data_IF_570287849437
#
_entry.id   IF_570287849437
#
_cell.length_a   1.000
_cell.length_b   1.000
_cell.length_c   1.000
_cell.angle_alpha   90.00
_cell.angle_beta   90.00
_cell.angle_gamma   90.00
#
_symmetry.space_group_name_H-M   'P 1'
#
loop_
_entity.id
_entity.type
_entity.pdbx_description
1 polymer ?
#
# COMPACT_ATOMS: atom_id res chain seq x y z
N UNK A 1 -27.15 38.57 -0.54
CA UNK A 1 -26.87 37.95 -1.56
C UNK A 1 -26.12 37.19 -0.81
N UNK A 2 -26.49 35.76 -1.07
CA UNK A 2 -25.52 34.41 -0.29
C UNK A 2 -24.40 33.80 -1.62
N UNK A 3 -22.90 33.71 -0.60
CA UNK A 3 -21.96 33.78 -0.86
C UNK A 3 -22.02 31.92 -1.24
N UNK A 4 -21.86 31.78 -2.85
CA UNK A 4 -21.63 30.18 -3.39
C UNK A 4 -20.56 29.42 -2.80
N UNK A 5 -20.77 28.54 -2.30
CA UNK A 5 -20.17 27.15 -1.25
C UNK A 5 -19.62 26.63 -2.85
N UNK A 6 -18.21 27.26 -2.73
CA UNK A 6 -17.13 25.87 -3.47
C UNK A 6 -17.10 24.71 -2.73
N UNK A 7 -17.32 23.81 -3.56
CA UNK A 7 -17.47 22.05 -3.04
C UNK A 7 -16.23 21.97 -4.11
N UNK A 8 -15.10 21.82 -3.50
CA UNK A 8 -13.99 21.54 -4.20
C UNK A 8 -14.30 19.92 -4.56
N UNK A 9 -14.53 19.33 -5.48
CA UNK A 9 -14.47 18.11 -5.83
C UNK A 9 -13.34 17.04 -5.76
N UNK A 10 -13.60 16.03 -4.60
CA UNK A 10 -12.42 15.11 -5.22
C UNK A 10 -11.87 14.49 -6.00
N UNK A 11 -11.40 14.05 -6.96
CA UNK A 11 -11.16 13.31 -8.61
C UNK A 11 -11.55 12.36 -7.94
N UNK A 12 -13.26 12.09 -9.04
CA UNK A 12 -13.40 10.89 -8.74
C UNK A 12 -12.61 10.49 -10.30
N UNK A 13 -11.92 9.16 -9.49
CA UNK A 13 -11.16 8.58 -10.47
C UNK A 13 -10.69 7.30 -10.23
N UNK A 14 -11.14 6.55 -9.30
CA UNK A 14 -10.65 5.10 -8.92
C UNK A 14 -11.57 4.22 -8.65
N UNK A 15 -12.20 3.47 -9.84
CA UNK A 15 -13.09 2.68 -10.22
C UNK A 15 -12.90 0.98 -9.35
N UNK A 16 -13.74 0.97 -8.66
CA UNK A 16 -13.12 -0.64 -7.76
C UNK A 16 -12.63 -1.28 -8.70
N UNK A 17 -11.47 -1.56 -7.90
CA UNK A 17 -10.26 -2.15 -8.83
C UNK A 17 -10.54 -3.35 -8.35
N UNK A 18 -11.14 -4.06 -7.82
CA UNK A 18 -11.56 -5.52 -7.28
C UNK A 18 -11.77 -6.40 -9.02
N UNK A 19 -12.68 -6.10 -9.59
CA UNK A 19 -13.67 -7.38 -10.93
C UNK A 19 -12.82 -6.69 -12.49
N UNK A 20 -12.24 -5.82 -11.87
CA UNK A 20 -11.58 -5.23 -13.28
C UNK A 20 -10.06 -6.04 -12.48
N UNK A 21 -9.86 -6.72 -11.72
CA UNK A 21 -8.32 -7.43 -11.54
C UNK A 21 -8.39 -8.89 -11.47
N UNK A 22 -9.92 -9.29 -11.25
CA UNK A 22 -9.89 -10.93 -11.32
C UNK A 22 -10.02 -11.42 -13.15
N UNK A 23 -10.08 -10.58 -13.73
CA UNK A 23 -10.36 -10.98 -15.57
C UNK A 23 -8.83 -10.88 -15.92
N UNK A 24 -8.13 -9.77 -15.64
CA UNK A 24 -7.17 -9.18 -15.60
C UNK A 24 -5.95 -10.30 -15.33
N UNK A 25 -6.20 -10.51 -14.10
CA UNK A 25 -5.21 -12.03 -13.62
C UNK A 25 -5.53 -13.10 -14.44
N UNK A 26 -6.29 -13.88 -14.97
CA UNK A 26 -6.22 -15.06 -15.63
C UNK A 26 -6.08 -14.78 -17.02
N UNK A 27 -5.84 -13.44 -17.59
CA UNK A 27 -5.21 -13.14 -18.99
C UNK A 27 -3.37 -12.61 -18.99
N UNK A 28 -2.94 -13.07 -17.50
CA UNK A 28 -1.52 -12.92 -17.49
C UNK A 28 -0.29 -13.52 -18.12
N UNK A 29 0.38 -13.65 -18.79
CA UNK A 29 1.58 -13.95 -19.36
C UNK A 29 1.89 -15.62 -18.60
N UNK A 30 2.36 -16.68 -18.68
CA UNK A 30 2.70 -17.81 -17.64
C UNK A 30 4.14 -17.22 -16.97
N UNK A 31 4.77 -16.49 -17.32
CA UNK A 31 6.15 -15.97 -16.62
C UNK A 31 5.50 -14.99 -15.52
N UNK A 32 4.15 -14.18 -15.43
CA UNK A 32 3.73 -13.31 -14.65
C UNK A 32 3.61 -14.41 -13.34
N UNK A 33 2.64 -15.28 -14.10
CA UNK A 33 2.07 -16.51 -13.03
C UNK A 33 3.02 -17.17 -12.12
N UNK A 34 3.58 -17.52 -12.84
CA UNK A 34 5.04 -18.62 -12.21
C UNK A 34 5.74 -17.04 -11.08
N UNK A 35 6.14 -15.88 -11.24
CA UNK A 35 6.49 -14.81 -10.58
C UNK A 35 5.87 -14.78 -9.42
N UNK A 36 4.38 -14.93 -9.37
CA UNK A 36 3.95 -14.57 -8.44
C UNK A 36 3.41 -15.70 -7.63
N UNK A 37 3.62 -16.66 -7.53
CA UNK A 37 3.53 -18.13 -7.35
C UNK A 37 5.02 -17.45 -6.23
N UNK A 38 5.92 -17.70 -6.96
CA UNK A 38 7.26 -17.35 -6.25
C UNK A 38 7.56 -16.65 -5.72
N UNK A 39 6.94 -15.29 -5.20
CA UNK A 39 6.89 -14.40 -4.53
C UNK A 39 5.27 -14.92 -3.33
N UNK A 40 4.85 -15.55 -3.54
CA UNK A 40 3.61 -16.01 -2.37
C UNK A 40 4.43 -17.39 -1.50
N UNK A 41 4.83 -18.23 -2.32
CA UNK A 41 5.28 -19.52 -1.58
C UNK A 41 7.33 -19.51 -1.35
N UNK A 42 7.67 -19.36 -2.32
CA UNK A 42 8.92 -18.91 -1.75
C UNK A 42 9.41 -18.27 -0.84
N UNK A 43 8.78 -16.76 -1.53
CA UNK A 43 9.12 -15.26 -0.17
C UNK A 43 8.17 -15.23 1.03
N UNK A 44 7.46 -15.75 0.76
CA UNK A 44 6.40 -15.75 1.50
C UNK A 44 5.58 -14.57 1.92
N UNK A 45 5.56 -13.43 1.15
CA UNK A 45 5.22 -12.42 1.22
C UNK A 45 3.85 -12.19 2.00
N UNK A 46 3.38 -11.14 2.43
CA UNK A 46 2.50 -11.15 2.85
C UNK A 46 1.02 -11.07 1.54
N UNK A 47 -0.29 -11.23 1.93
CA UNK A 47 -1.20 -11.50 0.76
C UNK A 47 -1.10 -10.07 0.40
N UNK A 48 -1.29 -8.79 0.89
CA UNK A 48 -1.53 -7.73 0.59
C UNK A 48 -0.13 -6.87 -0.10
N UNK A 49 1.21 -7.65 0.07
CA UNK A 49 1.89 -7.36 -1.03
C UNK A 49 2.16 -8.00 -2.28
N UNK A 50 1.57 -9.56 -2.00
CA UNK A 50 1.37 -10.30 -3.09
C UNK A 50 0.32 -9.68 -4.27
N UNK A 51 -0.54 -8.98 -3.68
CA UNK A 51 -2.02 -8.49 -4.46
C UNK A 51 -1.56 -7.27 -5.19
N UNK A 52 -0.74 -6.51 -4.10
CA UNK A 52 0.18 -5.18 -4.94
C UNK A 52 0.63 -5.50 -5.96
N UNK A 53 1.77 -6.45 -5.90
CA UNK A 53 2.76 -7.27 -7.24
C UNK A 53 2.05 -7.83 -8.38
N UNK A 54 0.54 -8.17 -7.85
CA UNK A 54 -0.10 -8.77 -9.28
C UNK A 54 -0.93 -7.33 -10.01
N UNK A 55 -1.35 -6.62 -9.46
CA UNK A 55 -1.51 -5.17 -10.15
C UNK A 55 -0.44 -3.98 -10.56
N UNK A 56 0.88 -4.25 -10.17
CA UNK A 56 1.59 -4.03 -10.94
C UNK A 56 2.10 -4.82 -11.99
N UNK A 57 1.89 -5.93 -12.16
CA UNK A 57 2.70 -6.69 -13.39
C UNK A 57 0.97 -6.80 -14.09
N UNK A 58 -0.41 -6.74 -14.22
CA UNK A 58 -1.14 -6.30 -14.66
C UNK A 58 -1.22 -4.77 -15.84
N UNK A 59 -0.68 -4.10 -14.80
CA UNK A 59 -0.36 -2.91 -15.34
C UNK A 59 0.74 -3.10 -16.38
N UNK A 60 2.08 -3.35 -16.29
CA UNK A 60 3.16 -3.53 -16.90
C UNK A 60 2.92 -4.14 -18.13
N UNK A 61 2.12 -5.28 -18.00
CA UNK A 61 1.52 -6.19 -19.48
C UNK A 61 0.55 -5.29 -20.35
N UNK A 62 -0.21 -4.99 -19.40
CA UNK A 62 -1.04 -3.96 -20.27
C UNK A 62 -0.61 -2.86 -20.92
N UNK A 63 0.44 -1.68 -20.83
CA UNK A 63 1.65 -1.11 -20.99
C UNK A 63 2.29 -1.62 -22.17
N UNK A 64 3.02 -2.84 -22.05
CA UNK A 64 3.46 -3.44 -23.19
C UNK A 64 2.70 -3.72 -24.32
N UNK A 65 1.13 -4.21 -24.19
CA UNK A 65 0.51 -4.48 -24.54
C UNK A 65 0.02 -3.44 -25.73
N UNK A 66 0.09 -2.20 -25.07
CA UNK A 66 -0.36 -0.91 -25.65
C UNK A 66 0.85 -0.57 -26.75
N UNK A 67 1.49 -0.52 -26.09
CA UNK A 67 3.06 -0.48 -27.14
C UNK A 67 3.42 -1.61 -28.13
N UNK A 68 2.47 -2.37 -28.27
CA UNK A 68 3.05 -3.39 -29.57
C UNK A 68 4.25 -4.07 -28.79
N UNK A 69 4.71 -4.40 -27.71
CA UNK A 69 5.79 -5.50 -26.95
C UNK A 69 5.76 -6.27 -26.51
N UNK A 70 6.39 -7.27 -26.64
CA UNK A 70 6.28 -8.29 -25.72
C UNK A 70 7.05 -8.06 -24.11
N UNK A 71 6.71 -9.05 -23.38
CA UNK A 71 6.48 -8.76 -21.89
C UNK A 71 8.02 -8.82 -21.61
N UNK A 72 8.99 -9.98 -22.34
CA UNK A 72 10.10 -10.40 -21.89
C UNK A 72 11.10 -9.55 -22.93
N UNK A 73 10.44 -8.83 -23.91
CA UNK A 73 11.40 -7.77 -25.20
C UNK A 73 11.52 -6.55 -24.45
N UNK A 74 10.98 -6.19 -23.71
CA UNK A 74 10.96 -4.70 -23.19
C UNK A 74 12.58 -4.54 -22.76
N UNK A 75 12.62 -3.21 -23.25
CA UNK A 75 13.88 -2.54 -22.84
C UNK A 75 13.79 -1.42 -22.43
N UNK A 76 14.99 -0.77 -21.45
CA UNK A 76 14.77 0.25 -20.68
C UNK A 76 14.48 1.93 -21.46
N UNK A 77 14.26 1.90 -22.50
CA UNK A 77 13.99 2.98 -23.71
C UNK A 77 12.20 2.64 -23.38
N UNK A 78 11.36 1.45 -23.30
CA UNK A 78 10.21 1.34 -22.69
C UNK A 78 9.68 1.63 -21.62
N UNK A 79 10.47 1.27 -20.81
CA UNK A 79 10.33 1.39 -19.22
C UNK A 79 10.33 3.15 -19.24
N UNK A 80 11.21 3.64 -19.49
CA UNK A 80 11.17 4.53 -19.07
C UNK A 80 9.99 5.97 -20.16
N UNK A 81 9.43 5.58 -20.91
CA UNK A 81 8.10 5.77 -22.13
C UNK A 81 7.11 5.44 -20.69
N UNK A 82 6.74 4.13 -20.45
CA UNK A 82 5.86 3.86 -19.11
C UNK A 82 6.34 4.63 -18.20
N UNK A 83 7.48 5.10 -17.49
CA UNK A 83 7.60 6.07 -16.41
C UNK A 83 7.08 7.47 -16.61
N UNK A 84 7.19 7.96 -18.32
CA UNK A 84 7.01 9.39 -18.59
C UNK A 84 5.11 9.46 -18.24
N UNK A 85 4.60 8.45 -18.89
CA UNK A 85 3.02 8.16 -19.38
C UNK A 85 2.07 7.77 -18.25
N UNK A 86 2.62 7.42 -17.08
CA UNK A 86 2.61 7.40 -15.56
C UNK A 86 2.00 8.58 -14.82
N UNK A 87 3.29 9.22 -15.53
CA UNK A 87 3.48 10.22 -15.23
C UNK A 87 2.65 11.66 -14.89
N UNK A 88 2.68 11.95 -16.73
CA UNK A 88 1.72 12.78 -17.08
C UNK A 88 -0.17 12.37 -17.15
N UNK A 89 -0.23 11.22 -17.12
CA UNK A 89 -1.86 10.73 -15.98
C UNK A 89 -1.76 10.98 -14.67
N UNK A 90 -0.74 11.94 -14.41
CA UNK A 90 -1.10 12.64 -12.92
C UNK A 90 -0.86 11.18 -11.35
N UNK A 91 -0.17 10.47 -12.11
CA UNK A 91 0.24 9.09 -10.65
C UNK A 91 1.63 10.28 -10.05
N UNK A 92 1.62 9.84 -8.91
CA UNK A 92 2.31 10.60 -8.05
C UNK A 92 4.02 9.95 -7.84
N UNK A 93 4.83 10.93 -7.91
CA UNK A 93 6.49 10.26 -8.00
C UNK A 93 6.71 8.47 -6.89
N UNK A 94 6.14 8.99 -6.02
CA UNK A 94 6.39 8.04 -4.99
C UNK A 94 4.83 6.39 -5.28
N UNK A 95 4.15 6.89 -5.79
CA UNK A 95 3.55 5.78 -6.33
C UNK A 95 4.41 4.83 -7.83
N UNK A 96 5.08 6.16 -8.70
CA UNK A 96 5.73 5.46 -9.46
C UNK A 96 7.04 4.25 -9.08
N UNK A 97 7.61 5.02 -8.11
CA UNK A 97 8.21 4.46 -7.44
C UNK A 97 8.52 3.64 -7.08
N UNK A 98 7.32 2.80 -6.10
CA UNK A 98 6.43 1.65 -5.24
C UNK A 98 6.57 0.91 -6.65
N UNK A 99 5.81 0.97 -7.89
CA UNK A 99 5.93 -0.04 -9.12
C UNK A 99 6.91 -0.13 -9.95
N UNK A 100 8.06 0.61 -9.98
CA UNK A 100 9.00 0.43 -10.39
C UNK A 100 9.81 -0.72 -9.79
N UNK A 101 9.84 -0.60 -8.40
CA UNK A 101 10.25 -1.70 -7.66
C UNK A 101 9.68 -2.39 -7.55
N UNK A 102 8.70 -2.79 -7.94
CA UNK A 102 7.62 -4.35 -8.68
C UNK A 102 8.19 -4.82 -9.84
N UNK A 103 8.34 -3.98 -10.65
CA UNK A 103 8.85 -4.53 -12.02
C UNK A 103 10.04 -4.98 -12.01
N UNK A 104 11.21 -4.27 -11.11
CA UNK A 104 12.36 -4.80 -10.96
C UNK A 104 12.39 -6.02 -10.34
N UNK A 105 11.42 -6.31 -9.09
CA UNK A 105 11.46 -7.42 -8.68
C UNK A 105 11.47 -8.83 -9.57
N UNK A 106 10.13 -8.31 -10.63
CA UNK A 106 9.89 -9.40 -11.84
C UNK A 106 10.89 -9.62 -12.72
N UNK A 107 11.37 -8.76 -12.97
CA UNK A 107 12.83 -9.08 -14.24
C UNK A 107 13.96 -9.52 -13.24
N UNK A 108 14.32 -9.19 -12.30
CA UNK A 108 15.60 -10.17 -11.24
C UNK A 108 14.92 -11.30 -11.45
N UNK A 109 14.11 -11.62 -11.00
CA UNK A 109 13.51 -13.26 -10.75
C UNK A 109 13.53 -13.51 -12.93
N UNK A 110 12.96 -13.13 -13.65
CA UNK A 110 13.10 -13.37 -15.10
C UNK A 110 14.58 -13.88 -15.09
N UNK A 111 15.16 -12.94 -14.93
CA UNK A 111 16.95 -12.59 -15.13
C UNK A 111 17.77 -14.02 -14.28
N UNK A 112 17.03 -14.26 -13.61
CA UNK A 112 17.67 -15.25 -12.47
C UNK A 112 17.27 -16.93 -13.12
N UNK A 113 15.79 -16.61 -14.00
CA UNK A 113 15.31 -17.91 -14.03
C UNK A 113 15.63 -18.37 -15.87
N UNK A 114 16.72 -16.87 -16.79
CA UNK A 114 17.43 -16.66 -17.55
C UNK A 114 15.96 -16.45 -19.13
N UNK A 115 15.12 -15.85 -18.41
CA UNK A 115 13.95 -15.87 -19.42
C UNK A 115 13.75 -14.29 -19.72
N UNK A 116 14.93 -13.54 -19.51
CA UNK A 116 15.44 -12.29 -20.11
C UNK A 116 16.87 -11.84 -19.97
N UNK A 117 17.71 -11.15 -20.78
CA UNK A 117 19.16 -11.53 -20.43
C UNK A 117 19.23 -10.37 -19.52
N UNK A 118 18.73 -9.42 -19.12
CA UNK A 118 19.33 -8.33 -18.23
C UNK A 118 17.91 -7.69 -17.49
N UNK A 119 17.71 -7.13 -17.00
CA UNK A 119 16.86 -6.51 -15.65
C UNK A 119 16.71 -5.22 -16.85
N UNK A 120 15.59 -4.96 -17.64
CA UNK A 120 15.69 -3.43 -18.36
C UNK A 120 15.06 -2.66 -17.37
N UNK A 121 14.56 -2.32 -16.04
CA UNK A 121 14.49 -1.70 -14.93
C UNK A 121 15.29 -1.23 -14.41
N UNK A 122 16.66 -1.83 -14.77
CA UNK A 122 17.72 -1.89 -13.62
C UNK A 122 18.09 0.42 -14.16
N UNK A 123 18.83 0.51 -13.42
CA UNK A 123 18.75 1.85 -13.47
C UNK A 123 17.87 3.11 -14.09
N UNK A 124 16.61 2.83 -13.90
CA UNK A 124 15.62 3.29 -14.63
C UNK A 124 15.27 4.14 -13.54
N UNK A 125 14.78 5.57 -13.11
CA UNK A 125 14.81 6.22 -12.03
C UNK A 125 13.35 6.39 -12.67
N UNK A 126 12.06 7.02 -11.17
CA UNK A 126 10.85 7.53 -11.54
C UNK A 126 11.01 9.09 -11.07
N UNK A 127 10.21 10.05 -11.43
CA UNK A 127 10.31 11.50 -11.40
C UNK A 127 10.54 11.69 -9.85
N UNK A 128 11.14 12.71 -9.58
CA UNK A 128 12.13 13.42 -8.24
C UNK A 128 10.46 13.36 -7.45
N UNK A 129 10.48 12.70 -6.41
CA UNK A 129 9.43 13.13 -5.01
C UNK A 129 9.59 14.42 -4.07
N UNK A 130 9.03 14.81 -4.00
CA UNK A 130 9.70 15.82 -2.84
C UNK A 130 9.76 14.87 -1.67
N UNK A 131 10.62 15.63 -0.07
CA UNK A 131 10.85 14.86 0.76
C UNK A 131 10.62 16.00 1.54
N UNK A 132 9.47 15.75 2.09
CA UNK A 132 8.63 16.25 3.29
C UNK A 132 9.10 15.88 4.39
N UNK A 133 10.21 16.93 5.48
CA UNK A 133 9.98 15.88 6.40
C UNK A 133 8.47 15.64 7.49
N UNK A 134 9.30 14.62 7.97
CA UNK A 134 8.29 14.47 8.76
C UNK A 134 7.63 15.28 9.80
N UNK A 135 6.46 15.75 9.62
CA UNK A 135 5.62 16.86 10.36
C UNK A 135 5.45 15.57 11.92
N UNK A 136 6.57 15.31 12.42
CA UNK A 136 5.72 15.39 13.93
C UNK A 136 5.38 16.36 14.96
N UNK A 137 4.59 16.07 15.78
CA UNK A 137 4.19 16.98 16.84
C UNK A 137 5.35 17.18 17.63
N UNK A 138 5.33 18.30 18.41
CA UNK A 138 6.25 18.70 19.19
C UNK A 138 5.77 17.64 20.55
N UNK A 139 6.65 17.87 21.48
CA UNK A 139 5.95 16.88 22.96
C UNK A 139 5.08 17.42 23.71
N UNK A 140 4.58 19.21 23.36
CA UNK A 140 4.01 19.53 24.20
C UNK A 140 2.61 19.57 23.13
N UNK A 141 2.61 19.30 22.36
CA UNK A 141 1.33 19.37 21.76
C UNK A 141 0.80 18.02 21.47
N UNK A 142 1.62 17.13 21.72
CA UNK A 142 1.39 15.57 21.87
C UNK A 142 0.58 15.06 22.75
N UNK A 143 1.17 15.69 23.92
CA UNK A 143 0.83 15.24 25.42
C UNK A 143 -0.57 16.25 25.60
N UNK A 144 -0.88 17.43 24.42
CA UNK A 144 -2.06 18.38 24.72
C UNK A 144 -3.18 17.35 23.78
N UNK A 145 -2.74 16.78 22.92
CA UNK A 145 -3.24 15.93 21.93
C UNK A 145 -3.73 14.81 22.95
N UNK A 146 -3.07 14.21 23.69
CA UNK A 146 -3.37 13.06 24.40
C UNK A 146 -4.59 13.35 25.27
N UNK A 147 -4.48 14.48 26.38
CA UNK A 147 -5.01 14.95 27.12
C UNK A 147 -6.39 15.79 26.88
N UNK A 148 -6.53 16.02 25.53
CA UNK A 148 -7.20 16.29 24.83
C UNK A 148 -8.99 16.14 25.32
N UNK A 149 -9.62 16.55 25.46
CA UNK A 149 -11.32 16.22 25.71
C UNK A 149 -12.37 17.35 25.36
N UNK A 150 -13.63 16.67 24.93
CA UNK A 150 -14.69 17.48 24.53
C UNK A 150 -16.14 17.33 25.53
N UNK A 151 -16.00 18.28 25.81
CA UNK A 151 -17.31 17.83 26.71
C UNK A 151 -18.34 18.30 26.16
N UNK A 152 -18.58 18.28 25.17
CA UNK A 152 -19.66 18.88 23.89
C UNK A 152 -19.88 17.26 22.93
N UNK A 153 -18.73 16.98 23.35
CA UNK A 153 -19.04 15.38 22.05
C UNK A 153 -19.77 14.20 22.91
N UNK A 154 -20.19 13.30 22.02
CA UNK A 154 -21.06 12.18 22.11
C UNK A 154 -19.49 11.44 23.24
N UNK A 155 -20.39 11.38 24.34
CA UNK A 155 -19.38 9.93 25.51
C UNK A 155 -19.14 9.09 24.94
N UNK A 156 -19.44 7.95 23.75
CA UNK A 156 -18.98 7.23 23.72
C UNK A 156 -17.83 7.43 22.66
N UNK A 157 -17.82 8.47 21.93
CA UNK A 157 -17.58 8.63 20.52
C UNK A 157 -16.12 9.77 21.47
N UNK A 158 -16.17 10.03 22.66
CA UNK A 158 -14.95 10.97 23.25
C UNK A 158 -13.94 9.71 24.05
N UNK A 159 -15.16 9.13 24.45
CA UNK A 159 -14.05 7.53 25.33
C UNK A 159 -13.28 6.64 24.40
N UNK A 160 -14.10 6.77 23.11
CA UNK A 160 -13.44 5.56 21.56
C UNK A 160 -12.14 6.81 21.59
N UNK A 161 -12.43 8.11 21.06
CA UNK A 161 -11.09 8.60 20.64
C UNK A 161 -10.03 8.59 21.38
N UNK A 162 -10.32 9.14 23.10
CA UNK A 162 -9.14 9.12 23.80
C UNK A 162 -8.75 7.91 24.00
N UNK A 163 -9.12 6.39 23.94
CA UNK A 163 -8.84 5.56 24.06
C UNK A 163 -7.63 5.15 22.92
N UNK A 164 -8.44 5.63 21.21
CA UNK A 164 -6.83 5.52 20.45
C UNK A 164 -6.46 6.38 20.29
N UNK A 165 -5.91 7.16 20.82
CA UNK A 165 -4.91 8.43 21.04
C UNK A 165 -4.14 7.92 22.40
N UNK A 166 -4.76 7.56 23.13
CA UNK A 166 -4.02 6.72 24.14
C UNK A 166 -3.12 6.20 24.20
N UNK A 167 -4.13 4.69 23.09
CA UNK A 167 -3.13 3.62 22.89
C UNK A 167 -1.81 4.09 21.45
N UNK A 168 -2.21 4.66 20.73
CA UNK A 168 -1.26 5.25 20.04
C UNK A 168 -0.13 5.67 20.24
N UNK A 169 -0.20 7.05 21.53
CA UNK A 169 0.60 7.44 22.20
C UNK A 169 1.69 6.95 23.16
N UNK A 170 0.98 6.16 23.73
CA UNK A 170 1.74 5.07 25.33
C UNK A 170 2.35 3.69 24.77
N UNK A 171 1.81 3.25 23.68
CA UNK A 171 2.28 1.55 23.54
C UNK A 171 2.70 1.99 21.83
N UNK A 172 2.66 3.29 20.64
CA UNK A 172 3.02 3.66 19.98
C UNK A 172 2.59 2.31 18.81
N UNK A 173 1.62 2.06 18.49
CA UNK A 173 0.75 0.84 18.20
C UNK A 173 0.99 1.59 16.46
N UNK A 174 0.68 0.75 15.52
CA UNK A 174 0.19 1.07 13.92
C UNK A 174 -0.97 1.24 14.00
N UNK A 175 -1.98 2.13 13.01
CA UNK A 175 -2.93 2.48 12.95
C UNK A 175 -3.81 0.86 12.72
N UNK A 176 -3.38 0.19 12.07
CA UNK A 176 -3.08 -1.88 11.43
C UNK A 176 -3.58 -2.16 12.76
N UNK A 177 -2.56 -1.55 13.09
CA UNK A 177 -1.91 -2.99 14.86
C UNK A 177 -3.67 -2.55 15.82
N UNK A 178 -4.06 -0.92 15.85
CA UNK A 178 -4.74 -0.80 16.76
C UNK A 178 -5.97 -0.86 16.15
N UNK A 179 -6.54 -1.06 15.15
CA UNK A 179 -8.06 -1.38 14.68
C UNK A 179 -8.13 -2.71 14.72
N UNK A 180 -7.24 -3.96 14.56
CA UNK A 180 -6.56 -5.58 14.59
C UNK A 180 -7.12 -5.42 16.17
N UNK A 181 -7.34 -5.11 17.24
CA UNK A 181 -7.31 -5.02 18.51
C UNK A 181 -8.37 -5.74 18.78
N UNK A 182 -8.48 -6.82 19.33
CA UNK A 182 -9.90 -7.22 20.26
C UNK A 182 -9.71 -7.27 21.73
N UNK A 183 -10.69 -7.13 22.34
CA UNK A 183 -10.93 -6.72 23.88
C UNK A 183 -10.49 -8.43 24.54
N UNK A 184 -10.27 -9.02 24.19
CA UNK A 184 -10.16 -10.53 25.04
C UNK A 184 -9.53 -11.62 23.63
N UNK A 185 -8.34 -12.27 24.07
CA UNK A 185 -8.14 -13.25 22.96
C UNK A 185 -9.40 -14.52 22.92
N UNK A 186 -9.55 -14.92 21.56
CA UNK A 186 -9.99 -15.67 20.94
C UNK A 186 -10.38 -16.63 20.23
N UNK A 187 -10.72 -17.57 20.03
CA UNK A 187 -10.22 -18.48 18.91
C UNK A 187 -9.86 -17.62 17.45
N UNK A 188 -11.19 -17.00 17.25
CA UNK A 188 -11.07 -15.82 15.71
C UNK A 188 -9.73 -14.84 16.08
N UNK A 189 -9.70 -14.26 17.15
CA UNK A 189 -8.53 -13.67 17.35
C UNK A 189 -7.17 -13.78 16.86
N UNK A 190 -7.06 -15.27 17.43
CA UNK A 190 -5.57 -16.21 17.23
C UNK A 190 -5.30 -16.78 15.41
N UNK A 191 -7.03 -16.98 15.12
CA UNK A 191 -6.85 -17.57 13.58
C UNK A 191 -6.74 -16.45 12.64
N UNK A 192 -7.50 -15.07 12.78
CA UNK A 192 -7.33 -13.64 12.07
C UNK A 192 -5.99 -13.26 12.44
N UNK A 193 -5.34 -13.70 13.22
CA UNK A 193 -3.63 -13.18 13.62
C UNK A 193 -4.18 -11.85 14.43
N UNK A 194 -5.32 -11.62 15.29
CA UNK A 194 -5.11 -10.69 15.62
C UNK A 194 -4.63 -10.32 16.52
N UNK A 195 -4.05 -8.56 17.38
CA UNK A 195 -4.35 -8.13 18.40
C UNK A 195 -5.15 -8.65 19.31
N UNK A 196 -4.88 -8.52 21.26
CA UNK A 196 -6.08 -8.54 22.10
C UNK A 196 -5.08 -7.46 23.18
N UNK A 197 -6.36 -7.03 24.01
CA UNK A 197 -6.08 -6.13 25.39
C UNK A 197 -6.18 -7.19 26.69
N UNK A 198 -5.04 -7.28 27.31
CA UNK A 198 -5.55 -7.99 28.99
C UNK A 198 -5.89 -6.76 29.39
N UNK A 199 -6.86 -6.84 30.14
CA UNK A 199 -7.39 -5.36 31.39
C UNK A 199 -6.95 -5.86 32.16
N UNK A 200 -6.37 -6.63 32.95
CA UNK A 200 -5.85 -7.82 34.27
C UNK A 200 -4.64 -6.90 34.03
N UNK A 201 -3.65 -7.37 33.32
CA UNK A 201 -1.91 -7.18 33.08
C UNK A 201 -1.88 -5.72 32.85
N UNK A 202 -3.24 -5.23 32.22
CA UNK A 202 -2.63 -3.62 31.62
C UNK A 202 -1.82 -3.62 30.17
N UNK A 203 -2.18 -4.80 29.18
CA UNK A 203 -0.98 -4.66 28.61
C UNK A 203 -1.89 -4.90 27.03
N UNK A 204 -1.36 -5.21 25.82
CA UNK A 204 -1.72 -4.74 24.27
C UNK A 204 -0.53 -5.49 23.48
N UNK A 205 -1.51 -6.61 23.26
CA UNK A 205 -0.77 -7.94 22.51
C UNK A 205 -0.95 -7.60 20.85
N UNK A 206 -0.12 -7.31 20.39
CA UNK A 206 -0.02 -7.36 18.99
C UNK A 206 1.25 -8.37 17.93
N UNK A 207 -0.36 -8.78 16.55
CA UNK A 207 0.91 -9.45 16.18
C UNK A 207 1.43 -8.96 14.61
N UNK A 208 2.56 -8.49 14.67
CA UNK A 208 3.35 -7.73 13.89
C UNK A 208 4.22 -8.39 12.53
#
# INVERSE_FOLDING_TARGET
MPGASDRDGLPEGDLPAEDLAAENLAMLPAAVHAYLEHVRVQKRLADRTCALYALDMARLCTMARDAGQELLALQPAHIRRFVAQMHSRGRSPRGIALILSGWRSFFRWAAQQSLVPFNPVEGVRGPKAPKPLPKALGVDDAVQLAAFSNADADPWIEARDAAITELLYSCGLRVGELVGLDVAPSQDTQRQGRGWIDLQAADAHVQG
#
